data_IF_345596107724
#
_entry.id   IF_345596107724
#
_cell.length_a   1.000
_cell.length_b   1.000
_cell.length_c   1.000
_cell.angle_alpha   90.00
_cell.angle_beta   90.00
_cell.angle_gamma   90.00
#
_symmetry.space_group_name_H-M   'P 1'
#
loop_
_entity.id
_entity.type
_entity.pdbx_description
1 polymer ?
#
# COMPACT_ATOMS: atom_id res chain seq x y z
N UNK A 1 11.20 -2.22 -99.30
CA UNK A 1 10.73 -3.16 -99.01
C UNK A 1 11.40 -3.91 -97.66
N UNK A 2 10.79 -3.66 -96.94
CA UNK A 2 11.63 -4.81 -95.55
C UNK A 2 12.51 -4.72 -94.96
N UNK A 3 11.71 -3.91 -93.49
CA UNK A 3 12.90 -3.77 -92.21
C UNK A 3 12.33 -4.79 -91.71
N UNK A 4 13.01 -5.77 -91.35
CA UNK A 4 12.83 -7.01 -89.84
C UNK A 4 12.38 -5.74 -88.53
N UNK A 5 11.87 -6.17 -87.22
CA UNK A 5 12.40 -6.47 -86.21
C UNK A 5 11.07 -6.92 -84.87
N UNK A 6 11.39 -7.69 -84.29
CA UNK A 6 10.23 -8.96 -83.88
C UNK A 6 9.79 -7.80 -82.36
N UNK A 7 9.36 -7.80 -81.66
CA UNK A 7 8.53 -7.36 -80.69
C UNK A 7 7.28 -8.26 -79.24
N UNK A 8 8.21 -8.51 -78.20
CA UNK A 8 7.57 -9.16 -77.43
C UNK A 8 6.20 -9.55 -76.80
N UNK A 9 5.37 -9.89 -76.59
CA UNK A 9 4.05 -9.24 -75.69
C UNK A 9 4.51 -9.38 -74.32
N UNK A 10 4.67 -8.48 -73.74
CA UNK A 10 4.99 -8.35 -72.37
C UNK A 10 3.19 -8.27 -71.76
N UNK A 11 2.81 -9.05 -70.80
CA UNK A 11 1.67 -9.61 -70.06
C UNK A 11 2.08 -9.04 -68.79
N UNK A 12 1.51 -7.52 -68.76
CA UNK A 12 1.76 -7.13 -67.02
C UNK A 12 0.17 -8.03 -66.53
N UNK A 13 1.01 -8.46 -65.45
CA UNK A 13 0.12 -8.99 -64.15
C UNK A 13 -0.09 -7.60 -63.16
N UNK A 14 -1.31 -7.10 -63.40
CA UNK A 14 -1.88 -6.44 -62.60
C UNK A 14 -2.09 -7.21 -61.37
N UNK A 15 -0.79 -7.12 -59.98
CA UNK A 15 -1.49 -8.31 -58.76
C UNK A 15 -1.60 -6.89 -57.79
N UNK A 16 -2.84 -6.61 -57.68
CA UNK A 16 -3.62 -5.95 -57.03
C UNK A 16 -2.90 -6.24 -55.37
N UNK A 17 -2.44 -5.67 -54.74
CA UNK A 17 -2.03 -5.47 -53.59
C UNK A 17 -2.85 -5.35 -52.92
N UNK A 18 -3.86 -6.26 -52.43
CA UNK A 18 -4.68 -6.22 -51.20
C UNK A 18 -3.87 -5.77 -50.10
N UNK A 19 -4.14 -4.63 -49.70
CA UNK A 19 -3.47 -4.05 -47.78
C UNK A 19 -4.42 -4.24 -47.17
N UNK A 20 -3.59 -5.94 -46.29
CA UNK A 20 -4.03 -6.17 -45.09
C UNK A 20 -4.33 -5.45 -44.26
N UNK A 21 -5.55 -5.58 -43.81
CA UNK A 21 -5.44 -4.31 -42.02
C UNK A 21 -4.24 -4.73 -41.48
N UNK A 22 -3.66 -4.03 -41.48
CA UNK A 22 -2.30 -3.92 -40.38
C UNK A 22 -3.10 -4.27 -39.13
N UNK A 23 -3.37 -5.37 -38.29
CA UNK A 23 -3.30 -5.21 -37.10
C UNK A 23 -2.27 -4.57 -36.00
N UNK A 24 -3.00 -3.43 -35.86
CA UNK A 24 -1.87 -2.76 -34.78
C UNK A 24 -1.55 -3.35 -33.82
N UNK A 25 -0.09 -3.17 -33.59
CA UNK A 25 0.24 -3.74 -32.12
C UNK A 25 -0.69 -3.36 -31.07
N UNK A 26 -0.63 -4.12 -30.22
CA UNK A 26 -1.76 -3.84 -28.74
C UNK A 26 -0.95 -2.96 -28.04
N UNK A 27 -2.04 -2.08 -27.63
CA UNK A 27 -1.39 -0.78 -26.82
C UNK A 27 -0.43 -0.68 -25.92
N UNK A 28 0.53 -0.05 -26.03
CA UNK A 28 1.53 -0.40 -24.34
C UNK A 28 1.26 0.06 -23.35
N UNK A 29 -0.11 1.17 -23.30
CA UNK A 29 -0.90 1.08 -21.94
C UNK A 29 -2.19 0.99 -22.65
N UNK A 30 -3.08 -0.22 -22.64
CA UNK A 30 -4.71 -0.33 -22.79
C UNK A 30 -5.33 0.63 -21.95
N UNK A 31 -5.19 1.07 -20.73
CA UNK A 31 -6.13 1.53 -19.83
C UNK A 31 -5.73 3.56 -20.24
N UNK A 32 -7.15 3.70 -20.83
CA UNK A 32 -6.88 5.35 -21.68
C UNK A 32 -6.66 6.20 -20.65
N UNK A 33 -7.38 6.07 -19.16
CA UNK A 33 -7.13 6.85 -18.03
C UNK A 33 -5.44 6.68 -17.45
N UNK A 34 -5.17 5.82 -17.48
CA UNK A 34 -3.53 5.37 -17.20
C UNK A 34 -2.71 6.24 -18.21
N UNK A 35 -2.58 6.07 -19.55
CA UNK A 35 -2.22 6.54 -20.70
C UNK A 35 -2.00 7.74 -20.67
N UNK A 36 -3.34 8.31 -20.53
CA UNK A 36 -3.31 9.94 -20.57
C UNK A 36 -3.34 10.42 -19.15
N UNK A 37 -2.50 9.81 -17.99
CA UNK A 37 -1.97 9.75 -16.71
C UNK A 37 -0.81 9.83 -17.00
N UNK A 38 -0.01 9.19 -17.73
CA UNK A 38 1.53 8.85 -17.91
C UNK A 38 1.85 9.64 -19.37
N UNK A 39 0.99 10.29 -20.17
CA UNK A 39 1.35 11.43 -21.02
C UNK A 39 1.29 12.30 -20.37
N UNK A 40 0.67 12.93 -19.33
CA UNK A 40 0.78 14.57 -18.90
C UNK A 40 1.83 14.02 -17.71
N UNK A 41 2.09 13.11 -17.06
CA UNK A 41 3.65 13.25 -16.64
C UNK A 41 5.15 13.70 -17.60
N UNK A 42 4.96 13.01 -18.92
CA UNK A 42 5.68 13.06 -19.27
C UNK A 42 5.81 14.37 -20.64
N UNK A 43 4.43 14.93 -20.13
CA UNK A 43 4.66 17.08 -20.44
C UNK A 43 4.63 16.67 -22.11
N UNK A 44 4.28 15.44 -22.88
CA UNK A 44 4.32 15.12 -23.95
C UNK A 44 3.33 15.86 -24.98
N UNK A 45 3.54 16.26 -26.55
CA UNK A 45 1.92 17.12 -27.13
C UNK A 45 1.01 15.71 -27.21
N UNK A 46 -0.02 16.40 -26.84
CA UNK A 46 -1.56 15.08 -26.76
C UNK A 46 -1.27 14.07 -28.21
N UNK A 47 -0.27 13.79 -29.15
CA UNK A 47 0.01 13.37 -30.47
C UNK A 47 1.02 12.58 -30.43
N UNK A 48 2.35 12.79 -29.45
CA UNK A 48 3.55 12.12 -29.72
C UNK A 48 3.38 10.61 -29.34
N UNK A 49 3.90 9.25 -30.03
CA UNK A 49 3.71 8.70 -29.88
C UNK A 49 4.74 8.39 -28.53
N UNK A 50 4.08 6.87 -27.61
CA UNK A 50 3.88 6.62 -26.30
C UNK A 50 5.20 5.58 -26.84
N UNK A 51 6.29 5.21 -26.28
CA UNK A 51 7.38 4.58 -26.30
C UNK A 51 8.19 4.06 -25.25
N UNK A 52 8.53 2.68 -25.28
CA UNK A 52 8.91 1.97 -24.26
C UNK A 52 10.43 3.24 -23.60
N UNK A 53 11.17 3.25 -24.60
CA UNK A 53 12.15 4.69 -23.97
C UNK A 53 11.27 5.87 -23.18
N UNK A 54 10.23 6.27 -23.42
CA UNK A 54 9.89 7.53 -22.80
C UNK A 54 9.21 6.76 -21.97
N UNK A 55 8.84 5.73 -21.52
CA UNK A 55 8.40 5.09 -20.19
C UNK A 55 9.53 5.29 -19.20
N UNK A 56 10.79 5.21 -19.27
CA UNK A 56 11.83 4.94 -18.11
C UNK A 56 12.01 6.17 -17.31
N UNK A 57 11.16 7.41 -17.82
CA UNK A 57 11.60 8.43 -17.89
C UNK A 57 10.33 8.91 -16.59
N UNK A 58 9.16 8.05 -16.52
CA UNK A 58 8.46 8.35 -15.46
C UNK A 58 9.08 8.10 -14.19
N UNK A 59 9.06 9.07 -13.03
CA UNK A 59 9.72 8.66 -11.71
C UNK A 59 8.44 8.68 -11.04
N UNK A 60 7.45 9.98 -11.15
CA UNK A 60 6.09 9.87 -10.06
C UNK A 60 4.92 9.69 -10.93
N UNK A 61 4.50 8.66 -10.62
CA UNK A 61 3.01 8.63 -11.47
C UNK A 61 1.44 9.14 -10.62
N UNK A 62 1.04 9.93 -10.37
CA UNK A 62 -0.32 10.78 -9.67
C UNK A 62 -1.26 10.51 -10.61
N UNK A 63 -2.14 9.73 -9.90
CA UNK A 63 -4.21 9.43 -11.07
C UNK A 63 -5.16 9.07 -9.92
N UNK A 64 -5.07 10.15 -8.40
CA UNK A 64 -6.09 9.46 -8.03
C UNK A 64 -7.87 9.25 -8.58
N UNK A 65 -8.29 8.54 -8.23
CA UNK A 65 -10.19 8.84 -9.20
C UNK A 65 -10.10 8.95 -10.08
N UNK A 66 -9.30 8.18 -11.38
CA UNK A 66 -9.33 8.53 -12.80
C UNK A 66 -10.18 7.23 -13.40
N UNK A 67 -10.57 6.15 -12.15
CA UNK A 67 -11.25 4.64 -12.91
C UNK A 67 -10.29 3.75 -13.63
N UNK A 68 -9.03 4.18 -13.43
CA UNK A 68 -8.02 2.77 -13.93
C UNK A 68 -8.67 1.95 -13.37
N UNK A 69 -8.30 0.55 -14.09
CA UNK A 69 -8.20 -0.61 -13.64
C UNK A 69 -7.38 -1.75 -13.54
N UNK A 70 -7.09 -1.06 -15.25
CA UNK A 70 -5.74 -2.13 -15.85
C UNK A 70 -4.02 -1.04 -15.84
N UNK A 71 -3.05 -1.96 -14.90
CA UNK A 71 -2.07 -1.40 -14.92
C UNK A 71 -1.03 -1.85 -15.88
N UNK A 72 -1.38 -2.32 -17.23
CA UNK A 72 -0.67 -2.76 -18.08
C UNK A 72 0.33 -1.93 -18.69
N UNK A 73 1.46 -2.14 -18.77
CA UNK A 73 2.76 -1.22 -19.38
C UNK A 73 3.61 -0.44 -18.11
N UNK A 74 3.03 -0.62 -17.34
CA UNK A 74 3.85 0.22 -15.72
C UNK A 74 5.11 -0.79 -15.57
N UNK A 75 5.05 -2.11 -15.76
CA UNK A 75 6.05 -3.02 -15.80
C UNK A 75 7.45 -2.07 -16.80
N UNK A 76 7.30 -1.48 -17.72
CA UNK A 76 8.12 -0.43 -18.55
C UNK A 76 8.80 0.12 -17.71
N UNK A 77 7.92 0.95 -16.52
CA UNK A 77 8.57 2.46 -15.82
C UNK A 77 9.29 1.85 -14.87
N UNK A 78 10.82 1.48 -15.43
CA UNK A 78 11.72 1.05 -14.47
C UNK A 78 12.31 1.82 -13.09
N UNK A 79 12.34 2.92 -13.63
CA UNK A 79 12.46 4.11 -12.42
C UNK A 79 11.28 5.02 -11.77
N UNK A 80 10.25 4.19 -11.57
CA UNK A 80 9.34 4.79 -11.12
C UNK A 80 9.44 4.94 -9.64
N UNK A 81 9.63 5.79 -8.94
CA UNK A 81 9.80 5.91 -7.66
C UNK A 81 8.82 6.04 -6.33
N UNK A 82 7.71 6.86 -7.48
CA UNK A 82 6.51 7.45 -6.14
C UNK A 82 4.98 6.85 -7.48
N UNK A 83 4.10 6.05 -6.46
CA UNK A 83 3.31 5.83 -7.55
C UNK A 83 1.41 5.71 -6.61
N UNK A 84 1.01 7.04 -6.65
CA UNK A 84 -0.46 7.12 -6.35
C UNK A 84 -1.17 6.82 -7.39
N UNK A 85 -2.20 6.03 -6.84
CA UNK A 85 -3.63 5.32 -7.45
C UNK A 85 -4.88 5.25 -6.89
N UNK A 86 -4.62 5.64 -5.71
CA UNK A 86 -5.66 6.16 -5.06
C UNK A 86 -7.24 5.77 -5.61
N UNK A 87 -8.40 5.14 -5.14
CA UNK A 87 -9.99 5.31 -5.85
C UNK A 87 -9.93 5.24 -6.90
N UNK A 88 -9.46 4.46 -7.31
CA UNK A 88 -9.37 3.91 -9.08
C UNK A 88 -9.87 2.07 -8.45
N UNK A 89 -10.23 1.37 -9.78
CA UNK A 89 -10.82 0.46 -9.76
C UNK A 89 -9.93 -0.59 -9.98
N UNK A 90 -8.81 -0.84 -9.63
CA UNK A 90 -7.20 -1.49 -9.67
C UNK A 90 -7.61 -3.49 -9.04
N UNK A 91 -7.63 -4.16 -9.92
CA UNK A 91 -7.57 -5.91 -9.30
C UNK A 91 -6.24 -6.19 -9.76
N UNK A 92 -5.70 -6.31 -10.67
CA UNK A 92 -4.14 -6.56 -10.87
C UNK A 92 -2.81 -6.00 -10.74
N UNK A 93 -1.85 -6.45 -9.87
CA UNK A 93 -0.88 -5.80 -9.45
C UNK A 93 0.25 -6.27 -10.13
N UNK A 94 0.01 -7.39 -11.04
CA UNK A 94 1.56 -8.11 -11.74
C UNK A 94 2.09 -6.99 -12.08
N UNK A 95 1.59 -5.82 -12.99
CA UNK A 95 2.45 -5.00 -13.63
C UNK A 95 3.21 -3.91 -13.04
N UNK A 96 3.57 -4.12 -11.33
CA UNK A 96 4.22 -3.60 -10.35
C UNK A 96 5.11 -4.17 -10.36
N UNK A 97 5.15 -5.37 -10.80
CA UNK A 97 6.16 -6.86 -9.89
C UNK A 97 7.68 -6.11 -11.02
N UNK A 98 8.64 -6.24 -10.17
CA UNK A 98 10.17 -5.54 -10.23
C UNK A 98 10.08 -4.55 -10.41
N UNK A 99 9.10 -3.68 -10.56
CA UNK A 99 9.40 -2.02 -10.12
C UNK A 99 10.20 -2.13 -8.51
N UNK A 100 11.13 -2.61 -8.77
CA UNK A 100 12.29 -2.24 -7.48
C UNK A 100 12.64 -0.99 -6.61
N UNK A 101 12.61 0.53 -7.49
CA UNK A 101 11.98 1.24 -7.17
C UNK A 101 11.57 2.16 -6.62
N UNK A 102 10.61 1.19 -6.33
CA UNK A 102 9.78 2.23 -5.75
C UNK A 102 9.75 2.66 -4.45
N UNK A 103 9.30 3.59 -3.79
CA UNK A 103 9.88 4.24 -2.29
C UNK A 103 8.61 4.28 -1.38
N UNK A 104 7.53 4.98 -2.43
CA UNK A 104 6.48 5.52 -1.96
C UNK A 104 5.03 5.18 -2.87
N UNK A 105 3.92 4.15 -1.90
CA UNK A 105 2.93 3.53 -3.19
C UNK A 105 1.83 3.54 -2.25
N UNK A 106 0.56 4.34 -3.16
CA UNK A 106 -0.60 4.42 -2.38
C UNK A 106 -1.30 4.06 -3.65
N UNK A 107 -2.33 2.82 -3.06
CA UNK A 107 -3.42 1.66 -3.86
C UNK A 107 -4.50 2.09 -2.79
N UNK A 108 -4.77 3.20 -1.79
CA UNK A 108 -5.86 2.60 -1.32
C UNK A 108 -7.24 3.08 -2.44
N UNK A 109 -8.50 2.76 -1.27
CA UNK A 109 -9.83 2.18 -2.16
C UNK A 109 -9.48 2.09 -3.57
N UNK A 110 -9.54 0.57 -3.88
CA UNK A 110 -9.55 -0.37 -4.88
C UNK A 110 -9.51 -1.09 -4.65
N UNK A 111 -9.95 -2.25 -5.37
CA UNK A 111 -10.38 -3.80 -5.35
C UNK A 111 -9.16 -4.83 -5.60
N UNK A 112 -8.07 -4.68 -5.08
CA UNK A 112 -7.00 -5.69 -4.87
C UNK A 112 -7.37 -6.66 -3.61
N UNK A 113 -6.87 -8.01 -4.09
CA UNK A 113 -7.13 -8.63 -3.29
C UNK A 113 -5.55 -9.36 -3.13
N UNK A 114 -4.98 -9.17 -4.26
CA UNK A 114 -3.15 -9.76 -4.28
C UNK A 114 -2.28 -8.96 -4.22
N UNK A 115 -1.13 -9.50 -3.09
CA UNK A 115 -0.25 -8.12 -3.34
C UNK A 115 1.12 -8.96 -3.29
N UNK A 116 1.50 -10.23 -4.08
CA UNK A 116 2.40 -11.09 -3.87
C UNK A 116 3.50 -10.15 -5.42
N UNK A 117 3.27 -8.96 -6.21
CA UNK A 117 3.83 -8.63 -7.04
C UNK A 117 4.80 -7.71 -6.26
N UNK A 118 4.36 -7.23 -5.09
CA UNK A 118 5.00 -5.87 -3.88
C UNK A 118 6.43 -6.68 -3.48
N UNK A 119 6.30 -8.29 -3.96
CA UNK A 119 7.20 -8.42 -2.69
C UNK A 119 9.03 -8.11 -2.66
N UNK A 120 9.06 -7.79 -4.10
CA UNK A 120 10.72 -7.67 -4.64
C UNK A 120 10.87 -5.90 -4.39
N UNK A 121 9.29 -4.90 -4.07
CA UNK A 121 9.55 -3.52 -3.38
C UNK A 121 10.72 -3.17 -2.33
N UNK A 122 11.92 -3.68 -2.06
CA UNK A 122 12.45 -3.38 -1.50
C UNK A 122 12.57 -2.04 -0.56
N UNK A 123 12.66 -1.68 -1.94
CA UNK A 123 12.79 0.55 -1.30
C UNK A 123 11.78 1.11 -0.87
N UNK A 124 10.26 0.32 -0.35
CA UNK A 124 9.35 0.41 0.13
C UNK A 124 9.73 1.24 1.25
N UNK A 125 9.38 2.62 1.69
CA UNK A 125 9.06 3.17 2.68
C UNK A 125 7.76 3.85 3.26
N UNK A 126 7.09 3.79 2.01
CA UNK A 126 5.02 3.97 2.41
C UNK A 126 4.74 3.42 1.97
N UNK A 127 3.79 2.52 2.50
CA UNK A 127 2.70 1.79 1.73
C UNK A 127 1.28 2.17 2.09
N UNK A 128 0.66 2.59 1.20
CA UNK A 128 -1.16 2.54 1.76
C UNK A 128 -2.05 1.71 0.82
N UNK A 129 -2.65 0.91 1.17
CA UNK A 129 -3.29 0.00 1.29
C UNK A 129 -4.60 -0.33 1.56
N UNK A 130 -5.23 0.93 1.99
CA UNK A 130 -6.35 0.77 3.08
C UNK A 130 -7.90 0.90 1.81
N UNK A 131 -8.89 0.18 2.12
CA UNK A 131 -9.97 0.27 1.69
C UNK A 131 -9.73 -0.77 0.50
N UNK A 132 -9.02 -2.00 0.52
CA UNK A 132 -8.61 -3.39 -0.32
C UNK A 132 -9.69 -4.67 0.51
N UNK A 133 -8.95 -5.12 -0.29
CA UNK A 133 -9.97 -6.86 0.50
C UNK A 133 -8.97 -7.49 0.49
N UNK A 134 -7.24 -7.06 1.09
CA UNK A 134 -5.98 -7.45 1.16
C UNK A 134 -6.32 -8.83 2.34
N UNK A 135 -6.08 -10.36 2.45
CA UNK A 135 -6.23 -11.26 3.45
C UNK A 135 -4.65 -11.68 3.60
N UNK A 136 -3.66 -11.79 2.62
CA UNK A 136 -2.31 -12.15 2.80
C UNK A 136 -1.44 -11.29 2.77
N UNK A 137 -0.59 -11.28 4.10
CA UNK A 137 0.53 -10.02 4.18
C UNK A 137 1.88 -10.55 3.92
N UNK A 138 1.87 -12.06 3.41
CA UNK A 138 3.74 -12.69 3.28
C UNK A 138 4.08 -12.00 2.39
N UNK A 139 3.41 -11.36 1.29
CA UNK A 139 4.91 -10.54 0.50
C UNK A 139 5.35 -9.49 0.93
N UNK A 140 4.77 -8.63 2.23
CA UNK A 140 5.43 -7.67 2.78
C UNK A 140 6.60 -7.73 3.27
N UNK A 141 6.67 -9.41 4.27
CA UNK A 141 7.34 -9.96 5.03
C UNK A 141 9.30 -9.40 4.78
N UNK A 142 9.36 -9.10 3.92
CA UNK A 142 10.86 -9.01 3.43
C UNK A 142 11.02 -7.51 3.28
N UNK A 143 10.10 -6.28 3.67
CA UNK A 143 9.90 -4.97 3.15
C UNK A 143 10.46 -4.03 4.18
N UNK A 144 11.73 -4.54 5.09
CA UNK A 144 12.32 -4.13 5.89
C UNK A 144 12.82 -2.63 6.13
N UNK A 145 12.59 -1.91 5.30
CA UNK A 145 12.36 -0.05 5.28
C UNK A 145 11.30 0.19 5.33
N UNK A 146 9.93 -0.31 5.12
CA UNK A 146 8.62 -0.16 5.34
C UNK A 146 8.89 0.80 6.86
N UNK A 147 8.44 2.61 6.90
CA UNK A 147 8.31 2.94 7.95
C UNK A 147 7.03 3.85 8.38
N UNK A 148 6.05 3.47 7.15
CA UNK A 148 4.77 3.92 7.07
C UNK A 148 3.95 2.37 6.63
N UNK A 149 2.98 1.92 6.87
CA UNK A 149 2.23 0.70 6.71
C UNK A 149 0.62 1.20 6.96
N UNK A 150 -0.26 1.60 5.88
CA UNK A 150 -1.55 1.48 6.14
C UNK A 150 -2.60 0.30 5.45
N UNK A 151 -3.16 -0.10 6.29
CA UNK A 151 -4.26 -0.98 6.26
C UNK A 151 -5.62 -1.52 6.21
N UNK A 152 -5.94 -0.41 6.63
CA UNK A 152 -7.52 -0.06 7.37
C UNK A 152 -8.35 -0.69 6.34
N UNK A 153 -9.54 -1.04 6.77
CA UNK A 153 -10.71 -1.44 6.39
C UNK A 153 -10.43 -2.73 5.41
N UNK A 154 -9.58 -3.74 5.39
CA UNK A 154 -9.37 -5.22 4.65
C UNK A 154 -9.65 -6.22 5.39
N UNK A 155 -9.22 -7.32 4.99
CA UNK A 155 -9.86 -8.68 5.53
C UNK A 155 -8.74 -9.17 6.58
N UNK A 156 -7.30 -8.87 7.18
CA UNK A 156 -6.26 -9.08 7.49
C UNK A 156 -6.72 -9.80 9.06
N UNK A 157 -6.38 -11.27 8.80
CA UNK A 157 -6.36 -11.48 10.49
C UNK A 157 -4.64 -11.95 10.97
N UNK A 158 -3.98 -12.44 10.05
CA UNK A 158 -2.43 -12.75 10.20
C UNK A 158 -1.56 -11.63 10.32
N UNK A 159 -0.83 -11.02 11.33
CA UNK A 159 -0.12 -10.04 10.91
C UNK A 159 1.51 -10.71 11.12
N UNK A 160 2.30 -12.11 11.30
CA UNK A 160 3.35 -12.40 11.65
C UNK A 160 4.06 -12.10 10.51
N UNK A 161 3.87 -11.70 9.17
CA UNK A 161 4.46 -11.10 8.04
C UNK A 161 5.36 -9.69 8.75
N UNK A 162 4.60 -8.70 9.63
CA UNK A 162 5.07 -7.75 10.10
C UNK A 162 6.32 -7.67 11.04
N UNK A 163 6.54 -8.78 11.56
CA UNK A 163 7.42 -9.38 12.54
C UNK A 163 9.12 -8.59 12.61
N UNK A 164 9.39 -8.65 11.28
CA UNK A 164 10.75 -8.16 11.21
C UNK A 164 10.32 -6.70 10.14
N UNK A 165 9.13 -5.72 10.42
CA UNK A 165 9.30 -4.24 9.89
C UNK A 165 9.70 -3.27 10.87
N UNK A 166 11.03 -3.61 11.32
CA UNK A 166 11.14 -2.72 12.75
C UNK A 166 11.61 -1.43 12.42
N UNK A 167 11.00 -1.00 11.51
CA UNK A 167 11.47 0.36 11.26
C UNK A 167 10.02 0.77 11.17
N UNK A 168 9.08 0.59 11.14
CA UNK A 168 7.75 0.76 11.22
C UNK A 168 7.61 1.74 12.45
N UNK A 169 7.10 2.89 12.08
CA UNK A 169 6.54 4.34 12.95
C UNK A 169 5.36 4.29 12.51
N UNK A 170 4.30 4.23 11.41
CA UNK A 170 3.22 4.17 11.74
C UNK A 170 2.88 3.04 11.11
N UNK A 171 1.88 1.93 11.79
CA UNK A 171 1.06 1.49 11.23
C UNK A 171 -0.85 1.09 11.94
N UNK A 172 -1.30 1.17 10.53
CA UNK A 172 -2.44 1.54 10.48
C UNK A 172 -3.41 -0.12 10.06
N UNK A 173 -3.72 -0.55 10.83
CA UNK A 173 -4.88 -2.11 10.74
C UNK A 173 -6.46 -2.09 11.17
N UNK A 174 -6.97 -0.97 11.28
CA UNK A 174 -8.26 -0.52 11.71
C UNK A 174 -9.37 -1.55 10.86
N UNK A 175 -10.10 -2.07 11.45
CA UNK A 175 -11.29 -2.49 10.22
C UNK A 175 -11.20 -4.12 9.73
N UNK A 176 -10.10 -4.74 10.82
CA UNK A 176 -9.94 -5.85 10.18
C UNK A 176 -10.07 -7.33 11.00
N UNK A 177 -9.66 -8.10 11.12
CA UNK A 177 -10.01 -9.45 11.96
C UNK A 177 -8.64 -9.94 12.60
N UNK A 178 -7.88 -8.86 13.00
CA UNK A 178 -6.81 -9.20 13.67
C UNK A 178 -7.02 -9.47 15.60
N UNK A 179 -6.49 -10.45 15.86
CA UNK A 179 -6.58 -10.76 17.12
C UNK A 179 -5.12 -11.52 18.04
N UNK A 180 -4.39 -11.67 17.42
CA UNK A 180 -2.65 -11.40 17.89
C UNK A 180 -1.72 -10.71 17.45
N UNK A 181 -0.89 -9.89 18.18
CA UNK A 181 -0.45 -8.95 18.03
C UNK A 181 0.94 -9.18 18.47
N UNK A 182 1.26 -10.76 18.92
CA UNK A 182 2.93 -11.02 19.20
C UNK A 182 4.11 -10.76 17.77
N UNK A 183 3.29 -10.39 17.15
CA UNK A 183 4.28 -10.10 15.86
C UNK A 183 5.05 -9.02 16.06
N UNK A 184 4.03 -7.93 16.54
CA UNK A 184 4.61 -6.30 16.72
C UNK A 184 5.78 -6.40 18.10
N UNK A 185 5.95 -7.26 18.65
CA UNK A 185 6.77 -7.64 20.45
C UNK A 185 8.15 -6.90 19.76
N UNK A 186 8.87 -6.97 18.44
CA UNK A 186 9.98 -6.88 17.86
C UNK A 186 10.03 -5.06 17.09
N UNK A 187 8.62 -4.69 16.84
CA UNK A 187 8.35 -3.63 16.05
C UNK A 187 8.05 -2.65 17.19
N UNK A 188 8.97 -1.62 17.77
CA UNK A 188 9.27 -1.31 19.28
C UNK A 188 9.58 0.32 18.87
N UNK A 189 9.51 0.83 17.92
CA UNK A 189 9.36 2.23 17.39
C UNK A 189 8.18 2.72 16.72
N UNK A 190 6.93 2.03 17.00
CA UNK A 190 5.48 2.48 16.72
C UNK A 190 5.41 3.88 17.66
N UNK A 191 4.94 5.28 16.58
CA UNK A 191 4.29 6.51 17.07
C UNK A 191 3.24 6.65 17.30
N UNK A 192 2.40 5.95 15.75
CA UNK A 192 1.13 5.54 16.10
C UNK A 192 0.83 4.40 15.14
N UNK A 193 -0.40 3.67 16.09
CA UNK A 193 -1.24 2.62 16.28
C UNK A 193 -2.50 2.60 16.42
N UNK A 194 -2.94 1.92 14.86
CA UNK A 194 -4.35 2.06 15.02
C UNK A 194 -4.94 0.94 14.61
N UNK A 195 -5.48 0.42 15.83
CA UNK A 195 -6.37 -1.25 16.00
C UNK A 195 -7.76 -1.05 15.99
N UNK A 196 -8.67 -0.21 15.53
CA UNK A 196 -9.80 -0.02 15.80
C UNK A 196 -10.69 -1.04 14.95
N UNK A 197 -11.57 -1.63 15.66
CA UNK A 197 -12.97 -2.35 14.65
C UNK A 197 -11.82 -4.00 14.78
N UNK A 198 -11.11 -4.68 15.64
CA UNK A 198 -10.56 -5.70 15.39
C UNK A 198 -11.27 -6.44 16.41
N UNK A 199 -10.59 -7.82 16.51
CA UNK A 199 -10.64 -8.74 18.00
C UNK A 199 -9.55 -8.79 18.92
N UNK A 200 -8.77 -8.08 18.83
CA UNK A 200 -7.99 -8.01 20.36
C UNK A 200 -8.29 -8.08 21.39
N UNK A 201 -7.72 -8.86 22.11
CA UNK A 201 -7.68 -9.28 23.67
C UNK A 201 -6.42 -9.17 24.29
N UNK A 202 -5.51 -9.30 24.07
CA UNK A 202 -4.16 -9.24 24.54
C UNK A 202 -3.03 -8.00 23.80
N UNK A 203 -2.83 -7.12 24.75
CA UNK A 203 -2.04 -6.01 24.69
C UNK A 203 -0.40 -6.12 25.59
N UNK A 204 -0.48 -7.27 25.57
CA UNK A 204 1.47 -8.13 26.26
C UNK A 204 2.28 -7.47 25.24
N UNK A 205 2.19 -7.81 24.22
CA UNK A 205 3.18 -7.48 22.58
C UNK A 205 3.18 -5.96 22.63
N UNK A 206 2.36 -4.83 23.38
CA UNK A 206 2.58 -3.50 23.12
C UNK A 206 3.53 -3.18 24.58
N UNK A 207 4.05 -4.23 25.62
CA UNK A 207 4.78 -3.44 26.96
C UNK A 207 6.47 -3.13 26.30
N UNK A 208 7.11 -3.63 25.22
CA UNK A 208 8.01 -3.48 24.50
C UNK A 208 8.35 -1.90 23.92
N UNK A 209 7.10 -1.60 23.29
CA UNK A 209 7.29 -0.37 22.31
C UNK A 209 7.84 1.13 23.42
N UNK A 210 8.32 1.96 22.47
CA UNK A 210 8.50 3.18 23.38
C UNK A 210 8.82 4.59 23.01
N UNK A 211 7.86 4.39 21.44
CA UNK A 211 7.69 5.70 21.17
C UNK A 211 5.84 5.91 20.52
N UNK A 212 5.31 5.39 21.16
CA UNK A 212 3.49 5.32 21.41
C UNK A 212 3.21 6.38 21.33
N UNK A 213 2.87 7.63 20.71
CA UNK A 213 2.15 8.73 21.01
C UNK A 213 0.97 8.59 20.46
N UNK A 214 0.47 7.77 19.62
CA UNK A 214 -1.31 7.90 19.41
C UNK A 214 -1.32 6.39 19.67
N UNK A 215 -2.24 5.63 20.02
CA UNK A 215 -2.96 4.34 20.45
C UNK A 215 -4.29 4.13 19.90
N UNK A 216 -4.80 3.69 19.09
CA UNK A 216 -6.46 3.65 18.91
C UNK A 216 -6.65 2.17 18.85
N UNK A 217 -7.18 1.59 19.87
CA UNK A 217 -7.82 0.50 20.49
C UNK A 217 -9.75 0.30 20.35
N UNK A 218 -9.80 0.97 20.20
CA UNK A 218 -11.65 1.33 19.82
C UNK A 218 -12.19 -0.01 19.15
N UNK A 219 -13.47 -0.35 19.59
CA UNK A 219 -14.37 -1.34 19.26
C UNK A 219 -13.21 -2.45 19.24
N UNK A 220 -12.72 -3.13 20.19
CA UNK A 220 -11.90 -4.47 20.11
C UNK A 220 -12.59 -5.42 21.21
N UNK A 221 -11.98 -6.63 21.86
CA UNK A 221 -12.28 -7.53 22.81
C UNK A 221 -11.61 -7.01 24.25
N UNK A 222 -11.07 -6.53 24.49
CA UNK A 222 -10.19 -5.74 25.34
C UNK A 222 -10.91 -5.50 26.81
N UNK A 223 -10.40 -6.71 27.96
CA UNK A 223 -11.35 -6.33 28.83
C UNK A 223 -10.34 -5.53 29.81
N UNK A 224 -9.03 -6.01 29.83
CA UNK A 224 -8.00 -5.52 31.57
C UNK A 224 -6.80 -4.96 30.41
N UNK A 225 -5.99 -3.61 31.14
CA UNK A 225 -5.26 -3.08 30.70
C UNK A 225 -3.70 -2.95 30.97
N UNK A 226 -3.82 -3.88 32.36
CA UNK A 226 -2.76 -4.10 32.99
C UNK A 226 -1.53 -4.15 32.24
N UNK A 227 -1.54 -4.76 31.19
CA UNK A 227 -0.05 -4.16 30.18
C UNK A 227 0.45 -2.80 29.57
N UNK A 228 -0.24 -2.33 29.46
CA UNK A 228 -0.75 -0.84 29.20
C UNK A 228 -0.48 0.18 30.35
N UNK A 229 -1.01 -0.24 31.54
CA UNK A 229 -0.41 0.24 32.79
C UNK A 229 0.98 0.13 33.29
N UNK A 230 1.55 -1.09 33.22
CA UNK A 230 2.99 -0.87 33.42
C UNK A 230 3.51 -0.12 32.34
N UNK A 231 3.14 -0.58 31.28
CA UNK A 231 4.16 0.31 30.17
C UNK A 231 3.96 1.66 30.06
N UNK A 232 3.02 2.38 30.77
CA UNK A 232 2.92 3.75 30.88
C UNK A 232 4.06 4.27 32.35
N UNK A 233 3.63 3.62 33.32
CA UNK A 233 4.14 3.61 34.75
C UNK A 233 5.47 3.46 34.27
N UNK A 234 6.46 2.37 33.46
CA UNK A 234 8.22 2.90 33.52
C UNK A 234 8.10 3.62 32.30
N UNK A 235 7.64 4.18 31.79
CA UNK A 235 8.12 5.29 30.80
C UNK A 235 8.05 6.11 31.34
N UNK A 236 7.00 6.71 32.35
CA UNK A 236 6.56 8.01 33.43
C UNK A 236 7.44 7.94 34.39
N UNK A 237 8.44 7.06 34.61
CA UNK A 237 9.30 6.85 35.45
C UNK A 237 10.44 6.99 35.44
N UNK A 238 10.59 6.95 33.79
CA UNK A 238 11.57 6.40 33.55
C UNK A 238 12.47 7.33 32.04
N UNK A 239 12.29 7.00 31.20
CA UNK A 239 13.12 7.87 29.97
C UNK A 239 11.96 8.77 29.47
N UNK A 240 10.42 8.85 29.67
CA UNK A 240 9.30 9.92 29.24
C UNK A 240 9.38 10.36 27.91
N UNK A 241 9.04 9.23 27.60
CA UNK A 241 9.44 9.37 25.54
C UNK A 241 7.85 9.24 25.19
N UNK A 242 7.38 8.60 25.85
CA UNK A 242 5.87 9.04 25.20
C UNK A 242 4.34 9.50 26.17
N UNK A 243 4.58 9.37 27.60
CA UNK A 243 3.72 9.97 28.54
C UNK A 243 4.63 10.91 29.10
N UNK A 244 4.00 12.13 28.61
CA UNK A 244 2.85 12.57 28.98
C UNK A 244 1.92 13.07 27.75
N UNK A 245 2.48 12.47 27.11
CA UNK A 245 1.70 12.96 24.94
C UNK A 245 1.09 11.97 24.67
N UNK A 246 1.09 10.94 25.03
CA UNK A 246 0.35 9.43 24.59
C UNK A 246 -1.48 9.84 24.26
N UNK A 247 -1.82 9.57 23.69
CA UNK A 247 -3.20 9.80 23.28
C UNK A 247 -3.95 7.93 23.33
N UNK A 248 -5.01 7.94 24.11
CA UNK A 248 -5.47 6.50 23.84
C UNK A 248 -6.74 6.73 23.72
N UNK A 249 -7.48 5.59 23.03
CA UNK A 249 -8.46 5.15 22.63
C UNK A 249 -9.15 4.07 22.51
N UNK A 250 -10.09 4.42 23.25
CA UNK A 250 -10.51 2.61 23.97
C UNK A 250 -11.79 2.49 23.83
N UNK A 251 -13.04 3.31 23.57
CA UNK A 251 -14.13 3.40 23.44
C UNK A 251 -14.91 1.97 22.43
N UNK A 252 -15.99 1.10 23.21
CA UNK A 252 -16.56 -0.16 22.67
C UNK A 252 -16.04 -1.20 23.11
N UNK A 253 -14.67 -1.41 24.10
CA UNK A 253 -14.37 -2.34 24.71
C UNK A 253 -14.68 -2.82 25.70
N UNK A 254 -15.35 -3.97 26.15
CA UNK A 254 -15.31 -5.02 27.39
C UNK A 254 -14.70 -4.26 28.58
N UNK A 255 -14.61 -3.17 29.22
CA UNK A 255 -13.15 -3.17 30.34
C UNK A 255 -14.12 -3.65 31.42
N UNK A 256 -13.71 -4.34 32.05
CA UNK A 256 -13.67 -4.60 33.49
C UNK A 256 -13.95 -3.96 34.54
N UNK A 257 -14.85 -3.51 35.71
CA UNK A 257 -14.85 -2.72 36.45
C UNK A 257 -13.54 -2.25 36.95
N UNK A 258 -12.98 -3.20 37.62
CA UNK A 258 -11.34 -3.22 37.79
C UNK A 258 -10.64 -2.13 36.58
N UNK A 259 -10.51 -2.37 35.19
CA UNK A 259 -9.84 -1.88 34.28
C UNK A 259 -11.07 0.01 33.85
N UNK A 260 -11.82 -0.05 34.03
CA UNK A 260 -12.43 1.25 34.21
C UNK A 260 -12.36 2.32 35.31
N UNK A 261 -12.30 1.54 36.72
CA UNK A 261 -12.50 2.61 37.83
C UNK A 261 -10.71 2.51 38.27
N UNK A 262 -10.10 1.73 38.50
CA UNK A 262 -8.31 1.66 38.55
C UNK A 262 -7.46 1.49 37.58
N UNK A 263 -7.93 0.99 36.72
CA UNK A 263 -6.55 1.10 35.62
C UNK A 263 -6.75 2.15 34.58
N UNK A 264 -7.32 2.49 34.11
CA UNK A 264 -7.48 4.02 33.94
C UNK A 264 -7.23 5.23 34.44
N UNK A 265 -7.42 5.45 35.77
CA UNK A 265 -6.58 6.39 36.68
C UNK A 265 -5.30 5.94 36.34
N UNK A 266 -4.54 4.79 36.70
CA UNK A 266 -3.35 4.66 36.61
C UNK A 266 -2.86 5.17 35.47
N UNK A 267 -3.12 5.09 34.21
CA UNK A 267 -2.82 4.97 32.78
C UNK A 267 -2.87 7.14 33.27
N UNK A 268 -4.03 7.49 33.51
CA UNK A 268 -4.29 8.84 33.59
C UNK A 268 -3.31 9.51 34.75
N UNK A 269 -2.69 8.66 35.84
CA UNK A 269 -1.84 9.27 36.68
C UNK A 269 -0.13 9.07 35.82
N UNK A 270 0.09 8.67 35.17
CA UNK A 270 1.06 8.41 34.47
C UNK A 270 1.29 9.55 33.08
N UNK A 271 0.12 10.57 33.26
CA UNK A 271 0.01 11.43 31.79
C UNK A 271 -0.54 11.21 30.70
N UNK A 272 -0.96 10.08 30.43
CA UNK A 272 -1.87 9.18 29.11
C UNK A 272 -3.20 9.77 29.14
N UNK A 273 -3.67 10.85 28.17
CA UNK A 273 -4.78 11.26 27.42
C UNK A 273 -5.41 10.44 27.03
N UNK A 274 -6.59 10.09 27.91
CA UNK A 274 -7.51 9.34 27.35
C UNK A 274 -8.70 9.51 27.08
N UNK A 275 -8.90 8.92 25.29
CA UNK A 275 -10.45 9.56 24.59
C UNK A 275 -11.22 8.29 24.84
N UNK A 276 -12.88 9.08 25.51
CA UNK A 276 -13.69 8.06 25.43
C UNK A 276 -15.08 8.22 24.79
N UNK A 277 -15.01 9.14 23.93
CA UNK A 277 -16.08 9.80 23.19
C UNK A 277 -16.41 8.19 22.10
#
# INVERSE_FOLDING_TARGET
MKRRYAEMCLLALFTGLLAQPSFGADPLIPDKNLEAAIQAVLKHEPKAELTEAKLQNVYVLEAPGKGIRDLTGLEKCKNLALLRLSKNEIVDLKPLKGLTNLQSLDLADNKIEEIAPLSESKGLQYLELSSNKIQDLQPLAGLTNLSALYLNNNQIKDIAPLANLTKLSSLCLGKNQVTDLSPLAKVTRLSLLELQDNEIKDLTALSPQTDLKILILERNKISELGPLVKLVKEDAAGPKRFAPFLRLYLTGNPLTDEARTKELEECKAAGVRIEMK
#
